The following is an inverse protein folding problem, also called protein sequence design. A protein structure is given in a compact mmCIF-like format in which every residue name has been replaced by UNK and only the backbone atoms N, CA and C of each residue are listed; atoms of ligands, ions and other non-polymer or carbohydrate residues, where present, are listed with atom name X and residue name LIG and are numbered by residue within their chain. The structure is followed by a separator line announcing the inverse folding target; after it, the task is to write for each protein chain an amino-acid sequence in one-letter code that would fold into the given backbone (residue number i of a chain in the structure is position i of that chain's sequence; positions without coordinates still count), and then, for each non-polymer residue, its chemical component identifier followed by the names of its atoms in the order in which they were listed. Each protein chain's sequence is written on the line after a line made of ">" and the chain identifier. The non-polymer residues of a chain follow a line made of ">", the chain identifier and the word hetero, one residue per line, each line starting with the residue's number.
data_IF_678892882053
#
_entry.id   IF_678892882053
#
_cell.length_a   1.000
_cell.length_b   1.000
_cell.length_c   1.000
_cell.angle_alpha   90.00
_cell.angle_beta   90.00
_cell.angle_gamma   90.00
#
_symmetry.space_group_name_H-M   'P 1'
#
loop_
_entity.id
_entity.type
_entity.pdbx_description
1 polymer ?
#
# COMPACT_ATOMS: atom_id res chain seq x y z
N UNK A 1 0.04 -19.78 -9.10
CA UNK A 1 1.90 -20.34 -8.24
C UNK A 1 2.58 -19.05 -8.80
N UNK A 2 3.15 -17.91 -8.10
CA UNK A 2 3.68 -17.12 -7.83
C UNK A 2 5.71 -18.05 -7.72
N UNK A 3 6.37 -18.27 -8.93
CA UNK A 3 7.32 -18.66 -8.51
C UNK A 3 8.21 -17.21 -7.64
N UNK A 4 8.84 -18.01 -6.65
CA UNK A 4 10.22 -17.09 -5.82
C UNK A 4 11.29 -16.47 -7.12
N UNK A 5 11.36 -15.52 -6.70
CA UNK A 5 12.54 -14.88 -7.04
C UNK A 5 12.73 -12.84 -7.49
N UNK A 6 11.59 -12.61 -6.83
CA UNK A 6 11.39 -10.89 -6.44
C UNK A 6 10.73 -10.96 -5.24
N UNK A 7 11.56 -9.88 -4.27
CA UNK A 7 10.88 -9.21 -3.42
C UNK A 7 9.93 -8.46 -3.74
N UNK A 8 8.64 -8.99 -3.60
CA UNK A 8 7.38 -8.39 -3.37
C UNK A 8 7.00 -7.39 -2.80
N UNK A 9 6.48 -6.20 -2.88
CA UNK A 9 6.30 -4.74 -2.21
C UNK A 9 5.06 -5.19 -1.58
N UNK A 10 4.82 -5.10 0.08
CA UNK A 10 3.59 -5.14 0.97
C UNK A 10 3.58 -3.67 1.40
N UNK A 11 2.19 -2.89 1.73
CA UNK A 11 1.96 -2.29 1.95
C UNK A 11 1.49 -1.98 3.63
N UNK A 12 1.97 -1.75 4.74
CA UNK A 12 1.24 -1.69 5.80
C UNK A 12 0.28 -0.72 6.35
N UNK A 13 -0.49 -1.18 6.99
CA UNK A 13 -1.86 -0.43 7.34
C UNK A 13 -2.05 -0.72 9.14
N UNK A 14 -2.16 0.56 9.92
CA UNK A 14 -2.67 0.25 11.24
C UNK A 14 -3.36 1.33 11.80
N UNK A 15 -4.16 0.64 12.92
CA UNK A 15 -4.95 1.83 13.53
C UNK A 15 -4.60 1.90 15.07
N UNK A 16 -4.72 3.01 15.91
CA UNK A 16 -4.63 2.62 17.49
C UNK A 16 -5.68 2.03 18.33
N UNK A 17 -6.64 2.59 17.92
CA UNK A 17 -8.10 2.55 18.14
C UNK A 17 -9.01 2.16 17.63
N UNK A 18 -10.02 1.60 18.03
CA UNK A 18 -11.90 1.14 17.23
C UNK A 18 -12.22 2.60 16.98
N UNK A 19 -12.27 2.17 16.02
CA UNK A 19 -12.62 3.86 15.55
C UNK A 19 -12.13 4.42 15.11
N UNK A 20 -11.04 4.45 14.91
CA UNK A 20 -9.78 4.85 14.07
C UNK A 20 -9.85 4.54 12.91
N UNK A 21 -9.39 5.72 11.76
CA UNK A 21 -9.47 4.96 10.40
C UNK A 21 -7.87 3.92 10.16
N UNK A 22 -7.75 3.52 9.46
CA UNK A 22 -6.87 2.22 9.28
C UNK A 22 -5.84 3.48 8.10
N UNK A 23 -4.55 3.27 8.47
CA UNK A 23 -3.56 4.92 7.99
C UNK A 23 -2.48 3.74 7.62
N UNK A 24 -2.24 4.04 6.22
CA UNK A 24 -1.10 3.55 6.08
C UNK A 24 0.29 4.08 6.67
N UNK A 25 1.15 3.19 7.09
CA UNK A 25 2.26 3.41 7.90
C UNK A 25 3.55 3.29 7.47
N UNK A 26 3.66 2.42 6.05
CA UNK A 26 4.69 2.29 5.79
C UNK A 26 4.85 1.14 4.75
N UNK A 27 5.67 0.63 4.28
CA UNK A 27 6.01 -0.66 3.18
C UNK A 27 6.64 -1.76 3.71
N UNK A 28 6.60 -2.90 3.52
CA UNK A 28 7.81 -3.73 3.61
C UNK A 28 8.27 -4.63 2.51
N UNK A 29 9.38 -5.03 2.33
CA UNK A 29 9.85 -6.12 0.99
C UNK A 29 9.70 -7.39 1.18
N UNK A 30 9.16 -8.29 0.72
CA UNK A 30 9.49 -9.85 1.46
C UNK A 30 8.76 -10.85 -0.03
N UNK A 31 9.70 -11.64 0.11
CA UNK A 31 9.58 -12.98 -0.52
C UNK A 31 8.08 -13.59 -0.59
N UNK A 32 7.22 -13.31 0.18
CA UNK A 32 5.50 -14.20 0.25
C UNK A 32 5.06 -13.60 1.60
N UNK A 33 3.90 -13.92 1.57
CA UNK A 33 2.68 -13.05 2.46
C UNK A 33 3.10 -13.25 4.06
N UNK A 34 3.41 -14.60 4.08
CA UNK A 34 3.64 -15.15 5.82
C UNK A 34 4.89 -13.95 6.16
N UNK A 35 6.27 -13.88 5.23
CA UNK A 35 7.40 -13.81 5.93
C UNK A 35 6.89 -11.49 5.43
N UNK A 36 6.27 -10.98 5.19
CA UNK A 36 6.11 -10.08 4.60
C UNK A 36 4.89 -9.76 6.14
N UNK A 37 3.89 -10.76 6.88
CA UNK A 37 3.19 -10.20 8.48
C UNK A 37 4.50 -10.28 9.82
N UNK A 38 5.51 -11.10 9.53
CA UNK A 38 6.71 -10.74 10.40
C UNK A 38 7.52 -9.75 10.22
N UNK A 39 7.47 -9.27 8.96
CA UNK A 39 8.56 -8.06 8.76
C UNK A 39 7.88 -7.17 9.40
N UNK A 40 6.49 -6.51 9.12
CA UNK A 40 5.65 -5.46 9.16
C UNK A 40 5.30 -5.46 10.56
N UNK A 41 5.38 -6.57 11.44
CA UNK A 41 5.20 -7.01 12.89
C UNK A 41 6.20 -6.44 13.62
N UNK A 42 7.67 -6.94 13.17
CA UNK A 42 8.92 -6.68 13.36
C UNK A 42 9.19 -5.42 13.20
N UNK A 43 8.67 -4.86 12.27
CA UNK A 43 9.51 -3.24 12.00
C UNK A 43 8.61 -1.76 12.98
N UNK A 44 7.03 -2.59 13.17
CA UNK A 44 6.11 -1.40 13.50
C UNK A 44 5.33 -1.79 15.15
N UNK A 45 5.96 -3.19 15.44
CA UNK A 45 4.92 -3.18 16.96
C UNK A 45 5.30 -2.30 18.21
N UNK A 46 6.51 -1.49 17.70
CA UNK A 46 6.46 -0.37 19.16
C UNK A 46 5.34 0.57 19.81
N UNK A 47 4.44 0.53 18.44
CA UNK A 47 3.03 0.97 19.28
C UNK A 47 1.75 0.13 19.47
N UNK A 48 0.86 0.58 20.27
CA UNK A 48 0.10 -0.35 20.53
C UNK A 48 -1.04 -0.33 19.72
N UNK A 49 -1.09 -0.69 18.64
CA UNK A 49 -2.18 -1.01 17.47
C UNK A 49 -2.69 -1.92 17.97
N UNK A 50 -4.31 -1.53 17.83
CA UNK A 50 -5.66 -2.41 17.85
C UNK A 50 -5.39 -3.36 16.41
N UNK A 51 -5.10 -2.75 15.25
CA UNK A 51 -5.10 -3.75 14.61
C UNK A 51 -3.69 -3.23 13.44
N UNK A 52 -3.37 -4.35 12.48
CA UNK A 52 -1.93 -3.89 11.86
C UNK A 52 -2.43 -5.12 10.87
N UNK A 53 -2.57 -4.71 9.43
CA UNK A 53 -2.52 -5.39 8.43
C UNK A 53 -1.90 -4.95 7.44
N UNK A 54 -1.53 -6.16 6.28
CA UNK A 54 -0.57 -6.36 5.13
C UNK A 54 -1.16 -6.44 3.85
N UNK A 55 -0.96 -6.23 2.84
CA UNK A 55 -1.43 -5.95 1.65
C UNK A 55 -0.20 -6.29 0.58
N UNK A 56 -0.39 -7.16 -0.52
CA UNK A 56 0.32 -6.86 -1.78
C UNK A 56 0.22 -5.41 -2.20
N UNK A 57 1.57 -4.78 -2.85
CA UNK A 57 0.83 -3.19 -3.23
C UNK A 57 0.25 -3.51 -4.73
N UNK A 58 0.71 -4.63 -5.22
CA UNK A 58 0.00 -4.72 -6.90
C UNK A 58 -1.66 -5.23 -6.41
N UNK A 59 -2.13 -5.29 -5.49
CA UNK A 59 -3.43 -5.56 -5.27
C UNK A 59 -4.06 -4.27 -5.30
N UNK A 60 -3.66 -3.12 -4.69
CA UNK A 60 -4.26 -1.39 -4.65
C UNK A 60 -4.63 -1.40 -5.86
N UNK A 61 -6.21 -1.29 -5.85
CA UNK A 61 -6.11 -0.78 -7.45
C UNK A 61 -7.06 1.02 -6.80
N UNK A 62 -5.79 1.90 -7.85
CA UNK A 62 -6.12 2.98 -7.99
C UNK A 62 -7.56 3.34 -8.52
N UNK A 63 -8.71 3.83 -7.45
CA UNK A 63 -10.08 4.33 -8.13
C UNK A 63 -10.22 5.68 -8.76
N UNK A 64 -9.11 6.39 -8.52
CA UNK A 64 -8.68 7.41 -9.62
C UNK A 64 -7.72 7.50 -11.12
N UNK A 65 -8.88 7.90 -11.73
CA UNK A 65 -8.17 7.57 -13.34
C UNK A 65 -7.30 8.65 -13.49
N UNK A 66 -6.08 7.85 -13.75
CA UNK A 66 -4.45 8.65 -14.46
C UNK A 66 -4.93 9.57 -15.61
N UNK A 67 -6.16 9.37 -16.28
CA UNK A 67 -6.96 9.90 -16.91
C UNK A 67 -8.22 11.05 -16.97
N UNK A 68 -8.14 11.20 -15.77
CA UNK A 68 -9.17 12.22 -14.69
C UNK A 68 -8.98 13.57 -15.33
N UNK A 69 -9.72 14.53 -14.99
CA UNK A 69 -9.23 16.05 -15.16
C UNK A 69 -8.07 16.62 -14.47
N UNK A 70 -7.59 15.69 -13.04
CA UNK A 70 -6.57 15.90 -12.02
C UNK A 70 -5.76 14.91 -12.58
N UNK A 71 -5.45 14.44 -13.42
CA UNK A 71 -4.71 13.24 -13.61
C UNK A 71 -3.27 14.17 -14.63
N UNK A 72 -2.31 13.10 -13.98
CA UNK A 72 -0.69 13.89 -14.36
C UNK A 72 -0.99 13.67 -15.94
N UNK A 73 -1.80 13.38 -16.52
CA UNK A 73 -1.21 13.54 -18.17
C UNK A 73 -2.17 14.15 -18.78
N UNK A 74 -2.70 15.20 -18.26
CA UNK A 74 -3.55 16.65 -18.53
C UNK A 74 -2.82 16.95 -19.98
N UNK A 75 -3.49 16.88 -20.88
CA UNK A 75 -3.13 17.97 -21.62
C UNK A 75 -2.99 19.46 -21.62
N UNK A 76 -2.07 20.59 -21.53
CA UNK A 76 -2.17 22.03 -20.89
C UNK A 76 -3.64 22.43 -21.88
N UNK A 77 -4.35 22.74 -21.24
CA UNK A 77 -5.76 23.34 -21.43
C UNK A 77 -4.89 24.88 -22.71
N UNK A 78 -5.61 24.41 -23.81
CA UNK A 78 -5.19 25.41 -24.92
C UNK A 78 -4.34 25.03 -26.30
N UNK A 79 -4.16 23.58 -26.13
CA UNK A 79 -3.62 22.32 -27.23
C UNK A 79 -4.77 22.24 -28.34
N UNK A 80 -5.13 23.00 -29.14
CA UNK A 80 -5.70 22.74 -30.05
C UNK A 80 -5.27 22.41 -31.32
N UNK A 81 -6.12 20.96 -32.30
CA UNK A 81 -5.49 20.02 -32.97
C UNK A 81 -4.70 21.04 -34.11
#
# INVERSE_FOLDING_TARGET
>A
MSTGLGEDVYDVFARKNRGDALRHIGYVDASGEELARVYAWSTYDEENWFEMCVIRRDHIIPVNRSDGPWGRNRPPVGAAP
#
